data_IF_401792307242
#
_entry.id   IF_401792307242
#
_cell.length_a   1.000
_cell.length_b   1.000
_cell.length_c   1.000
_cell.angle_alpha   90.00
_cell.angle_beta   90.00
_cell.angle_gamma   90.00
#
_symmetry.space_group_name_H-M   'P 1'
#
loop_
_entity.id
_entity.type
_entity.pdbx_description
1 polymer ?
#
# COMPACT_ATOMS: atom_id res chain seq x y z
N UNK A 1 4.50 -4.54 -20.21
CA UNK A 1 2.98 -4.23 -19.43
C UNK A 1 1.70 -5.12 -20.02
N UNK A 2 2.29 -5.96 -21.17
CA UNK A 2 1.78 -6.76 -21.78
C UNK A 2 1.29 -8.51 -21.15
N UNK A 3 2.35 -8.45 -20.01
CA UNK A 3 2.32 -9.62 -19.21
C UNK A 3 0.95 -9.70 -17.71
N UNK A 4 0.75 -8.11 -17.97
CA UNK A 4 -0.66 -8.14 -16.71
C UNK A 4 -1.62 -8.56 -17.55
N UNK A 5 -2.57 -9.16 -16.99
CA UNK A 5 -3.95 -9.86 -17.47
C UNK A 5 -5.20 -8.73 -16.69
N UNK A 6 -6.22 -8.12 -17.45
CA UNK A 6 -7.09 -7.78 -16.07
C UNK A 6 -7.25 -8.51 -15.09
N UNK A 7 -8.38 -7.91 -14.05
CA UNK A 7 -8.53 -8.34 -12.68
C UNK A 7 -6.81 -8.32 -12.14
N UNK A 8 -5.71 -8.75 -12.25
CA UNK A 8 -4.43 -8.65 -11.77
C UNK A 8 -4.72 -8.40 -10.46
N UNK A 9 -4.58 -7.99 -9.19
CA UNK A 9 -4.11 -7.24 -8.18
C UNK A 9 -2.27 -7.30 -7.89
N UNK A 10 -1.65 -6.42 -7.67
CA UNK A 10 -0.58 -6.41 -7.24
C UNK A 10 -0.51 -6.07 -6.26
N UNK A 11 0.65 -6.22 -5.43
CA UNK A 11 1.18 -5.80 -3.88
C UNK A 11 2.36 -5.27 -4.06
N UNK A 12 2.68 -3.95 -4.85
CA UNK A 12 4.49 -3.88 -4.21
C UNK A 12 4.54 -3.38 -2.93
N UNK A 13 5.86 -3.89 -2.74
CA UNK A 13 6.64 -3.90 -1.22
C UNK A 13 7.92 -3.35 -1.11
N UNK A 14 8.45 -3.81 -2.07
CA UNK A 14 9.83 -3.35 -1.98
C UNK A 14 10.52 -2.41 -2.61
N UNK A 15 9.92 -1.52 -2.88
CA UNK A 15 9.99 -0.04 -3.15
C UNK A 15 9.95 0.71 -2.17
N UNK A 16 11.23 0.78 -0.81
CA UNK A 16 11.13 1.98 0.03
C UNK A 16 12.19 2.63 0.21
N UNK A 17 13.40 3.11 -0.90
CA UNK A 17 14.55 4.04 -1.14
C UNK A 17 14.17 4.69 -2.42
N UNK A 18 15.11 5.94 -2.05
CA UNK A 18 15.16 6.71 -3.87
C UNK A 18 16.39 6.08 -4.95
N UNK A 19 14.86 5.89 -5.66
CA UNK A 19 15.35 5.21 -7.12
C UNK A 19 15.21 3.31 -7.78
N UNK A 20 14.67 3.45 -5.86
CA UNK A 20 14.04 1.84 -6.25
C UNK A 20 12.65 1.54 -6.72
N UNK A 21 13.00 0.94 -7.48
CA UNK A 21 11.09 0.50 -8.14
C UNK A 21 11.08 -1.09 -9.09
N UNK A 22 9.77 -1.54 -8.54
CA UNK A 22 9.88 -2.65 -8.58
C UNK A 22 8.72 -3.07 -10.16
N UNK A 23 8.25 -2.71 -10.18
CA UNK A 23 6.92 -2.45 -11.57
C UNK A 23 7.01 -0.95 -12.38
N UNK A 24 7.56 -1.62 -13.73
CA UNK A 24 7.46 -0.21 -14.63
C UNK A 24 6.32 0.76 -14.31
N UNK A 25 6.98 2.05 -14.51
CA UNK A 25 5.81 2.99 -14.23
C UNK A 25 4.79 3.19 -15.24
N UNK A 26 4.71 2.76 -16.56
CA UNK A 26 3.58 2.49 -17.24
C UNK A 26 2.47 1.19 -16.80
N UNK A 27 2.96 0.46 -16.39
CA UNK A 27 2.29 -0.30 -15.22
C UNK A 27 1.50 0.11 -13.98
N UNK A 28 1.92 1.42 -13.67
CA UNK A 28 0.96 2.43 -12.81
C UNK A 28 0.24 3.42 -13.64
N UNK A 29 0.77 3.42 -14.13
CA UNK A 29 -0.39 4.28 -15.31
C UNK A 29 -1.66 3.64 -16.55
N UNK A 30 -1.32 1.97 -16.16
CA UNK A 30 -2.00 1.36 -16.70
C UNK A 30 -3.21 0.75 -15.57
N UNK A 31 -2.85 1.28 -14.68
CA UNK A 31 -3.73 0.17 -13.78
C UNK A 31 -5.02 1.20 -13.55
N UNK A 32 -5.79 0.59 -12.99
CA UNK A 32 -7.49 1.03 -12.70
C UNK A 32 -7.28 1.73 -11.40
N UNK A 33 -6.79 1.27 -10.24
CA UNK A 33 -6.51 1.52 -8.86
C UNK A 33 -4.68 1.85 -8.67
N UNK A 34 -4.63 2.88 -8.39
CA UNK A 34 -3.54 2.88 -7.51
C UNK A 34 -3.15 3.42 -6.11
N UNK A 35 -3.04 2.20 -4.74
CA UNK A 35 -3.15 2.60 -3.91
C UNK A 35 -2.15 2.84 -2.91
N UNK A 36 -1.55 3.86 -2.39
CA UNK A 36 -0.75 4.16 -1.27
C UNK A 36 -1.02 3.99 0.23
N UNK A 37 -0.12 3.25 0.74
CA UNK A 37 -0.01 3.06 2.16
C UNK A 37 -0.01 4.74 2.91
N UNK A 38 0.88 5.22 2.38
CA UNK A 38 1.01 6.79 2.26
C UNK A 38 1.45 7.26 1.29
N UNK A 39 0.70 8.57 0.95
CA UNK A 39 0.39 9.06 -0.29
C UNK A 39 2.18 9.76 -0.38
N UNK A 40 2.21 10.49 0.70
CA UNK A 40 3.39 11.07 1.07
C UNK A 40 4.53 10.28 1.05
N UNK A 41 4.55 9.42 1.30
CA UNK A 41 5.67 8.26 1.15
C UNK A 41 6.51 7.70 0.23
N UNK A 42 5.10 7.64 -0.40
CA UNK A 42 4.94 6.37 -2.05
C UNK A 42 5.90 7.73 -3.14
N UNK A 43 5.19 8.74 -3.27
CA UNK A 43 5.07 9.78 -4.25
C UNK A 43 6.98 10.28 -3.73
N UNK A 44 7.77 10.02 -2.60
CA UNK A 44 8.94 10.27 -2.39
C UNK A 44 9.78 8.91 -2.63
N UNK A 45 9.70 7.99 -2.30
CA UNK A 45 10.75 7.01 -1.91
C UNK A 45 9.68 5.76 -2.68
N UNK A 46 8.60 5.60 -2.66
CA UNK A 46 7.75 4.46 -2.86
C UNK A 46 8.14 4.02 -4.54
N UNK A 47 6.64 3.08 -5.03
CA UNK A 47 6.52 2.09 -6.31
C UNK A 47 6.04 3.93 -7.25
N UNK A 48 5.38 4.54 -6.67
CA UNK A 48 4.80 5.38 -7.27
C UNK A 48 5.66 6.95 -7.54
N UNK A 49 6.69 7.31 -7.06
CA UNK A 49 8.02 7.93 -7.21
C UNK A 49 8.01 8.69 -8.69
N UNK A 50 8.62 7.39 -9.48
CA UNK A 50 9.28 7.43 -10.53
C UNK A 50 8.27 8.07 -11.87
N UNK A 51 6.89 7.47 -11.36
CA UNK A 51 5.75 7.80 -12.12
C UNK A 51 4.97 9.13 -12.27
N UNK A 52 4.87 9.61 -10.63
CA UNK A 52 4.58 11.47 -10.52
C UNK A 52 5.36 11.90 -10.73
N UNK A 53 7.04 11.54 -10.70
CA UNK A 53 8.06 13.12 -11.05
C UNK A 53 7.82 12.93 -12.38
N UNK A 54 7.78 11.89 -13.27
CA UNK A 54 7.60 11.58 -15.13
C UNK A 54 6.40 11.83 -15.56
N UNK A 55 5.46 12.71 -14.39
CA UNK A 55 3.87 13.31 -15.29
C UNK A 55 3.39 12.07 -15.96
N UNK A 56 3.33 10.96 -15.69
CA UNK A 56 2.68 9.19 -16.04
C UNK A 56 1.34 9.31 -15.34
N UNK A 57 1.47 9.72 -14.21
CA UNK A 57 0.38 9.42 -13.08
C UNK A 57 0.17 10.80 -12.35
N UNK A 58 -0.76 11.04 -12.38
CA UNK A 58 -1.50 12.44 -11.04
C UNK A 58 -1.38 11.86 -9.84
N UNK A 59 -0.96 12.82 -8.50
CA UNK A 59 -0.58 12.60 -7.41
C UNK A 59 -2.10 12.46 -7.13
N UNK A 60 -3.30 13.51 -7.48
CA UNK A 60 -4.77 13.04 -7.34
C UNK A 60 -5.07 12.64 -7.68
N UNK A 61 -4.85 10.83 -8.28
CA UNK A 61 -5.66 9.96 -8.39
C UNK A 61 -5.13 8.44 -7.82
N UNK A 62 -4.03 9.23 -7.10
CA UNK A 62 -3.49 7.75 -6.01
C UNK A 62 -4.48 7.81 -4.51
N UNK A 63 -4.85 6.87 -4.16
CA UNK A 63 -6.07 6.25 -3.23
C UNK A 63 -4.85 6.22 -1.76
N UNK A 64 -5.25 7.01 -0.70
CA UNK A 64 -4.77 6.02 0.85
C UNK A 64 -5.12 5.05 0.95
N UNK A 65 -4.85 3.75 0.99
CA UNK A 65 -5.26 2.74 1.72
C UNK A 65 -6.02 2.96 3.00
N UNK A 66 -5.62 4.33 3.82
CA UNK A 66 -6.72 4.27 5.19
C UNK A 66 -8.18 5.19 4.32
N UNK A 67 -8.04 5.36 3.33
CA UNK A 67 -9.17 6.05 2.66
C UNK A 67 -10.15 4.82 2.35
N UNK A 68 -9.22 4.00 1.31
CA UNK A 68 -10.08 2.59 0.52
C UNK A 68 -10.94 1.85 1.85
N UNK A 69 -9.98 1.63 3.13
CA UNK A 69 -10.43 1.01 4.16
C UNK A 69 -11.68 1.58 5.00
N UNK A 70 -11.86 2.65 4.55
CA UNK A 70 -13.07 3.54 5.32
C UNK A 70 -14.20 3.46 4.23
N UNK A 71 -13.61 3.54 3.09
CA UNK A 71 -14.73 3.53 1.77
C UNK A 71 -14.56 2.79 0.82
N UNK A 72 -14.71 1.14 1.00
CA UNK A 72 -14.35 0.07 -0.26
C UNK A 72 -15.25 0.70 -1.08
N UNK A 73 -16.02 1.09 -1.39
CA UNK A 73 -16.90 1.37 -2.91
C UNK A 73 -15.45 2.07 -3.84
N UNK A 74 -14.53 2.97 -3.12
CA UNK A 74 -13.34 3.61 -3.66
C UNK A 74 -12.59 2.68 -4.38
N UNK A 75 -12.26 1.14 -3.81
CA UNK A 75 -11.37 0.65 -4.14
C UNK A 75 -11.59 0.11 -5.84
N UNK A 76 -11.60 -1.85 -5.72
CA UNK A 76 -11.89 -2.23 -6.98
C UNK A 76 -13.30 -2.31 -6.93
N UNK A 77 -13.68 -1.91 -7.94
CA UNK A 77 -15.38 -2.20 -8.51
C UNK A 77 -15.64 -2.60 -9.28
N UNK A 78 -14.54 -3.73 -10.10
CA UNK A 78 -15.28 -4.16 -10.95
C UNK A 78 -14.19 -5.70 -11.35
N UNK A 79 -13.78 -6.90 -11.61
CA UNK A 79 -13.21 -7.91 -11.55
C UNK A 79 -12.15 -7.97 -12.97
N UNK A 80 -12.42 -6.79 -13.66
CA UNK A 80 -11.50 -6.59 -14.65
C UNK A 80 -10.56 -5.72 -14.32
N UNK A 81 -10.76 -5.23 -13.18
CA UNK A 81 -10.05 -3.65 -12.76
C UNK A 81 -8.44 -4.79 -12.53
N UNK A 82 -7.40 -3.77 -12.83
CA UNK A 82 -5.96 -3.98 -12.26
C UNK A 82 -5.47 -3.16 -11.23
N UNK A 83 -5.51 -3.67 -10.25
CA UNK A 83 -5.04 -2.83 -8.97
C UNK A 83 -3.81 -3.00 -8.09
N UNK A 84 -3.03 -2.16 -7.94
CA UNK A 84 -2.13 -1.89 -7.34
C UNK A 84 -1.91 -1.16 -6.10
N UNK A 85 -1.27 -1.93 -5.26
CA UNK A 85 -1.04 -1.60 -4.18
C UNK A 85 0.94 -1.24 -3.72
N UNK A 86 0.63 0.16 -3.42
CA UNK A 86 2.07 0.28 -3.43
C UNK A 86 2.19 0.80 -1.66
N UNK A 87 2.85 -0.34 -0.74
CA UNK A 87 3.55 -0.12 0.39
C UNK A 87 4.75 0.17 1.04
N UNK A 88 5.11 1.34 1.26
CA UNK A 88 6.25 1.46 2.50
C UNK A 88 6.87 1.32 3.48
N UNK A 89 5.58 0.92 4.01
CA UNK A 89 5.73 0.99 5.24
C UNK A 89 5.55 2.09 6.11
N UNK A 90 4.04 2.12 6.96
CA UNK A 90 3.95 3.21 8.00
C UNK A 90 4.27 2.83 9.47
N UNK A 91 4.56 4.08 10.30
CA UNK A 91 4.45 3.53 11.65
C UNK A 91 4.05 3.24 12.60
N UNK A 92 2.63 3.85 12.12
CA UNK A 92 1.60 3.68 12.74
C UNK A 92 0.71 2.15 12.82
N UNK A 93 1.39 1.28 11.87
CA UNK A 93 0.97 -0.10 11.90
C UNK A 93 2.02 -1.00 12.77
N UNK A 94 2.85 -0.68 12.97
CA UNK A 94 4.18 -0.73 14.01
C UNK A 94 3.55 -0.60 15.15
N UNK A 95 2.92 0.36 15.57
CA UNK A 95 2.57 0.80 16.93
C UNK A 95 1.81 0.20 17.27
N UNK A 96 0.70 -0.08 16.14
CA UNK A 96 -0.55 -0.64 16.82
C UNK A 96 -0.21 -2.39 17.21
N UNK A 97 0.95 -3.27 16.02
CA UNK A 97 1.02 -4.57 16.62
C UNK A 97 1.59 -4.80 17.74
N UNK A 98 2.42 -3.37 18.21
CA UNK A 98 3.37 -3.29 19.52
C UNK A 98 2.40 -3.08 20.66
N UNK A 99 1.16 -2.39 20.14
CA UNK A 99 0.09 -2.18 21.54
C UNK A 99 -0.27 -3.10 21.51
N UNK A 100 -1.07 -4.29 20.69
CA UNK A 100 -1.60 -5.45 20.46
C UNK A 100 -1.04 -6.82 21.35
N UNK A 101 0.24 -6.46 21.18
CA UNK A 101 1.21 -7.59 21.67
C UNK A 101 1.09 -7.39 23.09
N UNK A 102 1.76 -6.10 23.47
CA UNK A 102 1.62 -5.44 24.85
C UNK A 102 0.27 -5.49 25.65
N UNK A 103 -0.84 -5.09 25.09
CA UNK A 103 -1.76 -5.73 25.78
C UNK A 103 -2.14 -6.70 26.05
N UNK A 104 -2.31 -7.90 25.07
CA UNK A 104 -1.83 -9.36 25.16
C UNK A 104 -1.13 -9.96 26.46
N UNK A 105 0.12 -9.31 26.40
CA UNK A 105 0.82 -10.49 27.31
C UNK A 105 0.21 -9.54 28.44
N UNK A 106 0.35 -7.96 28.77
CA UNK A 106 -0.48 -7.60 29.98
C UNK A 106 -2.52 -8.68 31.18
N UNK A 107 -2.73 -8.85 29.91
CA UNK A 107 -3.54 -10.08 30.14
C UNK A 107 -3.25 -11.46 30.24
N UNK A 108 -2.53 -12.02 29.66
CA UNK A 108 -1.81 -13.06 29.77
C UNK A 108 -1.37 -13.32 31.56
N UNK A 109 -0.57 -12.16 32.03
CA UNK A 109 -0.12 -12.11 33.45
C UNK A 109 -0.78 -11.49 34.28
N UNK A 110 -1.77 -11.29 34.28
CA UNK A 110 -3.06 -10.77 34.84
C UNK A 110 -4.28 -12.44 35.49
N UNK A 111 -4.34 -13.63 34.25
CA UNK A 111 -4.64 -14.45 34.12
C UNK A 111 -3.66 -16.04 34.83
N UNK A 112 -2.78 -15.65 35.27
CA UNK A 112 -2.03 -16.74 36.43
C UNK A 112 -1.21 -17.55 35.93
N UNK A 113 -1.32 -17.82 34.04
CA UNK A 113 0.29 -18.70 33.80
C UNK A 113 1.08 -18.14 33.52
N UNK A 114 2.50 -17.93 34.92
CA UNK A 114 3.61 -17.80 34.77
C UNK A 114 4.18 -19.15 33.37
N UNK A 115 5.28 -17.97 32.68
CA UNK A 115 5.58 -18.89 31.84
C UNK A 115 6.93 -19.20 32.57
#
# INVERSE_FOLDING_TARGET
IDQVQKGTHITAMGSDDHGKQELASDLLAKADRVVADSLSQCIDHGECFAAVRDQQIEESTILELGNVIRHPEIGRTSDDQITIADLTGVAVQDIQIAKMIALAFCRHKQTGNKI
#
